data_IF_277086065706
#
_entry.id   IF_277086065706
#
_cell.length_a   1.000
_cell.length_b   1.000
_cell.length_c   1.000
_cell.angle_alpha   90.00
_cell.angle_beta   90.00
_cell.angle_gamma   90.00
#
_symmetry.space_group_name_H-M   'P 1'
#
loop_
_entity.id
_entity.type
_entity.pdbx_description
1 polymer ?
#
# COMPACT_ATOMS: atom_id res chain seq x y z
N UNK A 1 6.64 -0.32 -29.32
CA UNK A 1 7.92 -0.45 -29.63
C UNK A 1 9.24 -0.06 -28.38
N UNK A 2 9.85 -1.70 -28.34
CA UNK A 2 10.41 -2.28 -27.04
C UNK A 2 11.76 -1.74 -28.03
N UNK A 3 12.06 -0.24 -27.58
CA UNK A 3 13.66 -0.33 -27.44
C UNK A 3 14.49 -2.12 -26.63
N UNK A 4 15.26 -2.59 -27.24
CA UNK A 4 15.69 -3.61 -26.69
C UNK A 4 17.35 -3.15 -25.83
N UNK A 5 17.70 -2.89 -24.92
CA UNK A 5 18.55 -2.39 -23.87
C UNK A 5 20.34 -2.65 -24.43
N UNK A 6 20.16 -2.26 -25.97
CA UNK A 6 21.68 -1.86 -26.53
C UNK A 6 22.78 -1.56 -25.16
N UNK A 7 24.03 -2.12 -25.28
CA UNK A 7 25.53 -1.92 -24.68
C UNK A 7 25.41 -0.08 -23.89
N UNK A 8 25.08 -0.02 -22.73
CA UNK A 8 25.39 1.39 -22.41
C UNK A 8 26.61 2.63 -22.92
N UNK A 9 26.11 3.11 -24.05
CA UNK A 9 27.07 4.30 -24.68
C UNK A 9 27.34 5.28 -23.86
N UNK A 10 28.29 5.86 -24.07
CA UNK A 10 28.73 7.21 -23.02
C UNK A 10 27.69 8.25 -22.89
N UNK A 11 26.81 8.38 -24.42
CA UNK A 11 26.06 9.29 -24.17
C UNK A 11 24.28 9.00 -23.25
N UNK A 12 24.43 7.17 -23.23
CA UNK A 12 22.67 7.13 -23.07
C UNK A 12 22.96 7.16 -21.36
N UNK A 13 24.28 7.01 -20.92
CA UNK A 13 24.70 6.91 -19.15
C UNK A 13 25.00 8.65 -19.01
N UNK A 14 25.49 9.73 -19.79
CA UNK A 14 24.94 10.86 -18.85
C UNK A 14 23.77 11.56 -19.17
N UNK A 15 22.87 11.15 -20.32
CA UNK A 15 21.03 11.61 -20.00
C UNK A 15 20.46 10.60 -19.11
N UNK A 16 21.02 10.03 -18.62
CA UNK A 16 20.22 8.95 -17.48
C UNK A 16 21.09 9.58 -16.13
N UNK A 17 21.78 10.22 -15.78
CA UNK A 17 22.53 10.95 -14.75
C UNK A 17 21.79 12.28 -14.68
N UNK A 18 21.58 12.92 -16.09
CA UNK A 18 20.91 14.36 -15.71
C UNK A 18 19.51 14.08 -15.36
N UNK A 19 18.52 12.72 -16.12
CA UNK A 19 17.23 12.58 -15.55
C UNK A 19 17.33 12.70 -14.58
N UNK A 20 18.15 11.64 -13.99
CA UNK A 20 17.83 11.03 -12.09
C UNK A 20 18.33 12.13 -11.69
N UNK A 21 19.37 12.89 -11.90
CA UNK A 21 19.68 13.99 -11.03
C UNK A 21 18.63 14.82 -10.80
N UNK A 22 17.58 15.66 -12.00
CA UNK A 22 16.55 16.28 -11.96
C UNK A 22 15.49 15.69 -11.33
N UNK A 23 15.18 14.35 -11.35
CA UNK A 23 14.02 13.61 -10.71
C UNK A 23 14.52 13.55 -8.88
N UNK A 24 15.74 13.28 -8.56
CA UNK A 24 15.68 12.83 -7.04
C UNK A 24 16.08 14.21 -6.74
N UNK A 25 16.27 15.01 -7.04
CA UNK A 25 16.15 17.10 -6.21
C UNK A 25 14.79 17.57 -6.46
N UNK A 26 13.60 16.63 -6.90
CA UNK A 26 12.12 17.69 -7.07
C UNK A 26 10.99 16.45 -7.10
N UNK A 27 11.56 15.95 -5.89
CA UNK A 27 10.79 14.64 -5.35
C UNK A 27 9.35 15.36 -4.82
N UNK A 28 8.03 15.59 -5.14
CA UNK A 28 6.97 15.90 -4.67
C UNK A 28 5.79 15.24 -3.84
N UNK A 29 5.88 15.08 -2.49
CA UNK A 29 4.77 14.07 -1.93
C UNK A 29 3.49 14.27 -2.17
N UNK A 30 2.90 13.26 -1.96
CA UNK A 30 1.44 13.12 -2.00
C UNK A 30 0.98 12.83 -0.60
N UNK A 31 0.89 13.21 0.37
CA UNK A 31 0.73 12.99 1.65
C UNK A 31 -0.76 12.15 1.72
N UNK A 32 -0.95 11.04 1.85
CA UNK A 32 -1.81 10.36 2.28
C UNK A 32 -2.20 9.77 3.86
N UNK A 33 -2.65 11.23 4.33
CA UNK A 33 -2.53 11.29 6.04
C UNK A 33 -4.08 10.69 6.41
N UNK A 34 -4.20 9.60 6.69
CA UNK A 34 -5.33 8.74 7.50
C UNK A 34 -5.36 8.69 9.21
N UNK A 35 -4.15 8.66 10.24
CA UNK A 35 -4.47 8.64 11.13
C UNK A 35 -2.75 9.23 12.00
N UNK A 36 -2.50 9.28 13.06
CA UNK A 36 -1.33 9.67 13.85
C UNK A 36 -0.02 10.44 12.90
N UNK A 37 0.67 9.25 11.89
CA UNK A 37 1.44 9.63 11.27
C UNK A 37 1.39 10.84 10.46
N UNK A 38 0.41 11.37 10.05
CA UNK A 38 0.15 12.38 9.47
C UNK A 38 0.50 13.66 9.73
N UNK A 39 0.23 13.96 10.99
CA UNK A 39 1.04 14.92 12.31
C UNK A 39 2.43 15.35 12.47
N UNK A 40 2.82 13.81 12.38
CA UNK A 40 4.20 13.79 12.53
C UNK A 40 4.97 14.44 10.92
N UNK A 41 4.17 13.80 10.16
CA UNK A 41 4.63 14.02 8.46
C UNK A 41 4.56 15.66 8.48
N UNK A 42 3.66 16.52 9.27
CA UNK A 42 3.14 17.86 9.10
C UNK A 42 4.29 18.44 9.76
N UNK A 43 4.73 17.91 10.68
CA UNK A 43 5.81 18.72 11.17
C UNK A 43 7.04 18.50 10.30
N UNK A 44 7.37 17.39 9.89
CA UNK A 44 8.52 17.88 8.46
C UNK A 44 8.06 19.07 7.62
N UNK A 45 7.05 19.56 7.19
CA UNK A 45 7.04 21.06 6.79
C UNK A 45 7.38 21.90 7.42
N UNK A 46 7.37 21.82 9.13
CA UNK A 46 7.58 23.02 9.54
C UNK A 46 9.25 23.55 9.96
N UNK A 47 9.16 24.83 10.59
CA UNK A 47 10.47 25.65 10.53
C UNK A 47 11.59 24.19 10.96
N UNK A 48 11.68 23.67 11.76
CA UNK A 48 12.64 22.88 12.40
C UNK A 48 12.87 22.06 11.61
N UNK A 49 12.45 21.39 10.53
CA UNK A 49 13.23 19.92 9.77
C UNK A 49 12.44 20.50 8.17
N UNK A 50 11.87 21.28 7.68
CA UNK A 50 11.79 21.92 6.25
C UNK A 50 12.00 21.12 4.92
N UNK A 51 11.19 20.09 4.65
CA UNK A 51 11.17 19.22 3.90
C UNK A 51 11.70 20.17 2.32
N UNK A 52 11.45 21.24 2.17
CA UNK A 52 12.01 22.22 1.20
C UNK A 52 13.58 22.05 0.69
N UNK A 53 14.47 22.04 1.98
CA UNK A 53 15.50 21.64 1.94
C UNK A 53 16.34 20.51 0.69
N UNK A 54 15.77 19.49 0.98
CA UNK A 54 16.07 18.46 -0.50
C UNK A 54 15.13 18.61 -1.63
N UNK A 55 14.54 19.87 -1.98
CA UNK A 55 13.51 20.36 -3.09
C UNK A 55 12.43 19.48 -3.20
N UNK A 56 12.07 18.82 -1.77
CA UNK A 56 10.38 18.15 -2.20
C UNK A 56 9.08 19.25 -1.12
N UNK A 57 10.02 20.38 -1.23
CA UNK A 57 8.93 21.50 -0.82
C UNK A 57 7.54 21.50 -1.22
N UNK A 58 7.20 20.83 -1.95
CA UNK A 58 6.21 20.83 -3.14
C UNK A 58 4.77 19.56 -2.69
N UNK A 59 4.15 19.97 -1.82
CA UNK A 59 2.97 18.66 -0.78
C UNK A 59 1.71 18.76 -1.81
N UNK A 60 1.53 18.25 -2.92
CA UNK A 60 0.31 18.41 -3.89
C UNK A 60 -0.54 17.20 -3.57
N UNK A 61 -1.82 17.55 -3.04
CA UNK A 61 -3.06 17.04 -2.57
C UNK A 61 -3.73 16.72 -3.70
N UNK A 62 -2.99 16.27 -5.56
CA UNK A 62 -3.31 16.26 -6.40
C UNK A 62 -2.74 14.89 -7.52
N UNK A 63 -3.01 13.92 -7.10
CA UNK A 63 -2.07 12.40 -7.59
C UNK A 63 -1.61 12.45 -8.84
N UNK A 64 -1.91 13.86 -9.60
CA UNK A 64 -1.84 13.78 -10.87
C UNK A 64 -0.47 14.63 -11.58
N UNK A 65 -0.02 15.22 -10.22
CA UNK A 65 0.87 16.03 -10.21
C UNK A 65 1.85 15.57 -9.26
N UNK A 66 1.66 15.07 -8.34
CA UNK A 66 2.75 13.96 -7.44
C UNK A 66 3.93 12.71 -7.68
N UNK A 67 4.20 12.53 -7.75
CA UNK A 67 5.15 11.59 -7.64
C UNK A 67 5.46 10.21 -6.37
N UNK A 68 5.50 10.83 -5.38
CA UNK A 68 5.92 10.32 -4.09
C UNK A 68 4.13 10.30 -3.45
N UNK A 69 3.98 8.97 -3.68
CA UNK A 69 2.95 8.62 -2.83
C UNK A 69 3.24 8.05 -0.91
N UNK A 70 3.29 8.69 -0.21
CA UNK A 70 3.50 8.35 1.00
C UNK A 70 2.13 8.72 2.26
N UNK A 71 2.08 7.41 2.39
CA UNK A 71 0.88 6.52 2.98
C UNK A 71 1.17 6.46 4.57
N UNK A 72 0.39 7.10 5.25
CA UNK A 72 0.58 7.59 6.95
C UNK A 72 -0.40 7.72 7.78
N UNK A 73 -0.38 6.57 8.27
CA UNK A 73 -1.34 5.84 9.45
C UNK A 73 -1.49 4.27 9.29
N UNK A 74 -2.91 4.43 9.49
CA UNK A 74 -3.68 3.25 9.14
C UNK A 74 -4.42 3.40 8.14
N UNK A 75 -4.72 2.69 7.51
CA UNK A 75 -5.39 1.70 6.38
C UNK A 75 -6.84 0.48 6.76
N UNK A 76 -8.13 1.24 6.48
CA UNK A 76 -8.86 0.41 6.87
C UNK A 76 -9.49 -0.51 5.35
N UNK A 77 -10.34 -1.27 5.33
CA UNK A 77 -10.68 -1.69 4.16
C UNK A 77 -11.69 -1.06 3.42
N UNK A 78 -12.68 -0.37 4.33
CA UNK A 78 -13.40 0.83 3.04
C UNK A 78 -12.26 2.04 2.47
N UNK A 79 -11.22 2.30 3.12
CA UNK A 79 -10.19 3.18 2.08
C UNK A 79 -9.13 2.36 1.04
N UNK A 80 -9.11 1.16 1.72
CA UNK A 80 -7.99 0.05 0.79
C UNK A 80 -8.81 0.24 -1.27
N UNK A 81 -9.63 0.34 -1.57
CA UNK A 81 -9.96 0.39 -2.49
C UNK A 81 -9.67 1.98 -3.59
N UNK A 82 -10.10 3.35 -2.50
CA UNK A 82 -9.95 4.53 -2.70
C UNK A 82 -8.26 4.51 -3.22
N UNK A 83 -7.18 3.99 -1.88
CA UNK A 83 -5.71 4.54 -2.08
C UNK A 83 -5.83 3.63 -3.45
N UNK A 84 -6.25 2.19 -3.74
CA UNK A 84 -5.66 1.80 -4.98
C UNK A 84 -5.87 2.75 -6.39
N UNK A 85 -6.42 2.79 -6.10
CA UNK A 85 -7.18 4.21 -7.70
C UNK A 85 -6.73 5.25 -7.53
N UNK A 86 -6.20 5.78 -6.07
CA UNK A 86 -5.17 7.49 -6.28
C UNK A 86 -3.76 6.59 -6.45
N UNK A 87 -3.30 5.58 -6.41
CA UNK A 87 -1.99 5.21 -6.70
C UNK A 87 -2.26 5.15 -8.39
N UNK A 88 -3.08 4.44 -9.20
CA UNK A 88 -3.44 4.06 -10.38
C UNK A 88 -3.78 5.31 -11.43
N UNK A 89 -3.50 6.21 -10.59
CA UNK A 89 -4.31 8.00 -10.99
C UNK A 89 -2.96 8.91 -11.12
N UNK A 90 -1.72 8.45 -10.43
CA UNK A 90 -0.35 8.51 -9.83
C UNK A 90 0.27 8.40 -11.75
N UNK A 91 1.03 10.16 -12.07
CA UNK A 91 1.86 9.63 -13.11
C UNK A 91 3.00 8.77 -13.18
N UNK A 92 3.54 7.98 -13.81
CA UNK A 92 4.85 7.33 -14.02
C UNK A 92 6.32 8.40 -14.20
N UNK A 93 6.93 7.79 -13.81
CA UNK A 93 7.23 7.19 -12.30
C UNK A 93 6.89 7.82 -11.01
N UNK A 94 6.71 6.45 -10.21
CA UNK A 94 6.07 6.91 -8.67
C UNK A 94 7.01 5.88 -7.76
N UNK A 95 6.55 6.31 -6.90
CA UNK A 95 7.27 5.69 -5.79
C UNK A 95 6.40 5.94 -4.35
N UNK A 96 6.25 4.89 -3.39
CA UNK A 96 5.67 4.58 -2.43
C UNK A 96 6.16 4.32 -0.96
N UNK A 97 6.19 5.09 -0.20
CA UNK A 97 6.25 5.25 1.02
C UNK A 97 5.19 4.92 2.35
N UNK A 98 5.90 3.42 2.78
CA UNK A 98 4.62 3.05 3.96
C UNK A 98 4.90 3.80 5.29
N UNK A 99 4.41 4.60 5.54
CA UNK A 99 4.96 5.47 7.02
C UNK A 99 4.24 5.10 8.32
N UNK A 100 5.25 4.48 9.13
CA UNK A 100 4.69 3.78 10.34
C UNK A 100 4.26 2.66 10.32
N UNK A 101 4.30 1.97 11.77
CA UNK A 101 3.83 0.47 11.98
C UNK A 101 2.21 0.26 11.44
N UNK A 102 1.66 1.00 11.23
CA UNK A 102 0.20 0.85 11.04
C UNK A 102 0.16 0.34 9.59
N UNK A 103 1.07 1.07 8.41
CA UNK A 103 1.14 1.34 7.09
C UNK A 103 1.80 -0.15 7.08
N UNK A 104 2.86 -0.39 7.84
CA UNK A 104 3.94 -1.58 7.20
C UNK A 104 3.09 -2.66 7.54
N UNK A 105 2.63 -3.05 8.99
CA UNK A 105 2.55 -4.07 8.86
C UNK A 105 0.87 -4.46 9.70
N UNK A 106 0.13 -3.45 9.78
CA UNK A 106 -1.26 -3.12 10.39
C UNK A 106 -0.96 -2.76 12.09
N UNK A 107 0.40 -2.86 11.99
CA UNK A 107 0.86 -2.16 13.91
C UNK A 107 0.21 -2.68 15.01
N UNK A 108 -0.52 -2.05 15.78
CA UNK A 108 -1.22 -2.33 16.92
C UNK A 108 -3.14 -3.18 16.45
N UNK A 109 -3.38 -2.75 15.48
CA UNK A 109 -4.62 -2.62 14.83
C UNK A 109 -4.28 -4.30 14.40
N UNK A 110 -4.69 -4.93 15.30
CA UNK A 110 -5.61 -6.86 14.60
C UNK A 110 -6.78 -6.73 14.92
N UNK A 111 -7.70 -5.73 13.96
CA UNK A 111 -8.98 -5.90 13.87
C UNK A 111 -9.32 -6.15 12.86
N UNK A 112 -10.69 -6.60 12.38
CA UNK A 112 -11.84 -6.52 11.29
C UNK A 112 -11.65 -5.92 10.20
N UNK A 113 -11.50 -4.26 10.50
CA UNK A 113 -11.82 -3.27 9.68
C UNK A 113 -10.14 -2.73 8.73
N UNK A 114 -8.81 -3.03 9.89
CA UNK A 114 -8.01 -2.55 9.36
C UNK A 114 -7.50 -3.58 8.11
N UNK A 115 -6.26 -2.72 7.64
CA UNK A 115 -5.34 -4.03 6.33
C UNK A 115 -4.39 -3.92 7.17
N UNK A 116 -4.03 -5.81 7.15
CA UNK A 116 -2.14 -5.28 7.67
C UNK A 116 -1.80 -5.46 6.72
N UNK A 117 -0.97 -4.28 6.97
CA UNK A 117 -0.07 -3.54 5.98
C UNK A 117 -0.72 -3.18 4.43
N UNK A 118 0.20 -2.59 4.09
CA UNK A 118 -0.46 -1.51 2.85
C UNK A 118 -0.05 -2.46 1.64
N UNK A 119 0.70 -3.23 1.27
CA UNK A 119 1.53 -3.76 0.65
C UNK A 119 0.48 -5.20 0.34
N UNK A 120 -0.17 -5.28 0.83
CA UNK A 120 -1.30 -6.26 0.15
C UNK A 120 -2.40 -4.98 -1.13
N UNK A 121 -2.31 -4.07 -1.24
CA UNK A 121 -2.78 -3.38 -2.11
C UNK A 121 -1.85 -2.63 -2.97
N UNK A 122 -0.70 -1.95 -2.69
CA UNK A 122 0.08 -1.73 -3.66
C UNK A 122 0.90 -2.37 -3.39
N UNK A 123 2.47 -1.94 -4.39
CA UNK A 123 3.50 -2.27 -4.17
C UNK A 123 4.53 -1.19 -3.61
N UNK A 124 4.95 -1.25 -2.52
CA UNK A 124 5.93 -0.49 -1.27
C UNK A 124 7.11 -0.16 -1.71
N UNK A 125 7.73 0.53 -2.05
CA UNK A 125 9.16 1.43 -2.16
C UNK A 125 9.82 1.33 -0.47
N UNK A 126 9.39 1.91 0.07
CA UNK A 126 10.90 1.47 1.55
C UNK A 126 9.47 2.23 2.47
N UNK A 127 9.89 1.36 3.82
CA UNK A 127 8.97 1.27 4.95
C UNK A 127 9.97 2.00 6.10
N UNK A 128 8.92 2.79 6.44
CA UNK A 128 9.48 3.55 8.07
C UNK A 128 8.66 2.75 9.32
N UNK A 129 9.69 2.38 9.91
CA UNK A 129 9.13 2.00 11.31
C UNK A 129 8.59 3.04 12.64
N UNK A 130 7.86 2.85 13.00
CA UNK A 130 7.70 3.95 14.07
C UNK A 130 5.87 3.72 14.53
N UNK A 131 5.61 4.47 15.70
CA UNK A 131 4.49 4.61 15.90
C UNK A 131 3.68 6.04 17.35
N UNK A 132 3.88 7.44 16.38
CA UNK A 132 3.83 7.38 15.16
C UNK A 132 5.71 7.47 14.76
N UNK A 133 5.88 7.41 13.83
CA UNK A 133 7.47 7.66 13.31
C UNK A 133 7.80 9.23 13.38
N UNK A 134 9.13 9.12 13.68
CA UNK A 134 9.80 10.55 14.15
C UNK A 134 10.41 11.02 12.67
N UNK A 135 9.58 12.95 12.96
CA UNK A 135 9.82 12.89 11.21
C UNK A 135 11.36 13.00 10.77
N UNK A 136 12.13 12.97 11.25
CA UNK A 136 14.00 12.79 11.09
C UNK A 136 13.48 11.24 9.96
N UNK A 137 13.16 10.20 10.40
CA UNK A 137 12.95 9.14 9.76
C UNK A 137 12.18 9.01 8.40
N UNK A 138 11.35 9.98 8.22
CA UNK A 138 10.70 10.78 7.28
C UNK A 138 12.03 11.05 6.27
N UNK A 139 12.85 11.67 6.70
CA UNK A 139 13.77 12.31 6.13
C UNK A 139 14.84 10.96 5.56
N UNK A 140 15.31 10.07 6.13
CA UNK A 140 16.09 8.99 5.94
C UNK A 140 15.30 8.84 4.76
N UNK A 141 13.95 8.07 4.68
CA UNK A 141 13.21 6.97 3.73
C UNK A 141 13.06 7.91 2.43
N UNK A 142 13.30 9.07 2.16
CA UNK A 142 13.14 10.19 1.16
C UNK A 142 14.43 10.38 0.56
N UNK A 143 15.88 9.85 1.38
CA UNK A 143 16.98 9.47 1.23
C UNK A 143 17.45 8.32 0.47
N UNK A 144 16.37 7.86 1.27
CA UNK A 144 17.00 6.24 0.39
C UNK A 144 15.74 6.35 -1.00
N UNK A 145 15.02 6.73 -1.26
CA UNK A 145 14.17 7.23 -2.64
C UNK A 145 14.85 7.81 -3.58
N UNK A 146 16.24 8.84 -3.00
CA UNK A 146 16.66 9.70 -3.67
C UNK A 146 18.20 8.43 -4.38
N UNK A 147 18.65 7.68 -3.40
CA UNK A 147 19.71 6.44 -4.09
C UNK A 147 18.41 5.72 -5.24
N UNK A 148 17.71 5.40 -4.25
CA UNK A 148 16.98 4.64 -5.42
C UNK A 148 16.68 4.55 -6.54
N UNK A 149 16.51 6.43 -6.68
CA UNK A 149 16.27 6.86 -8.08
C UNK A 149 17.31 7.41 -8.63
N UNK A 150 18.47 7.57 -8.05
CA UNK A 150 20.29 7.96 -8.97
C UNK A 150 20.53 6.15 -9.67
N UNK A 151 20.16 5.14 -8.90
CA UNK A 151 20.53 3.54 -9.50
C UNK A 151 19.62 3.06 -10.86
N UNK A 152 18.55 4.04 -11.44
CA UNK A 152 17.52 3.65 -12.53
C UNK A 152 18.23 4.23 -13.35
N UNK A 153 17.85 3.30 -14.76
CA UNK A 153 18.12 3.51 -15.64
C UNK A 153 16.79 4.18 -16.14
N UNK A 154 17.28 5.48 -18.00
CA UNK A 154 16.24 5.95 -17.83
C UNK A 154 15.41 5.31 -19.22
N UNK A 155 16.12 4.20 -19.84
CA UNK A 155 15.58 3.06 -20.84
C UNK A 155 14.77 2.03 -20.06
N UNK A 156 15.61 1.64 -18.71
CA UNK A 156 14.43 0.77 -17.94
C UNK A 156 13.02 0.53 -17.63
N UNK A 157 12.36 0.40 -17.76
CA UNK A 157 10.66 0.62 -17.41
C UNK A 157 10.60 0.65 -15.99
N UNK A 158 10.37 1.33 -15.44
CA UNK A 158 10.14 1.24 -14.00
C UNK A 158 9.22 -0.04 -13.72
N UNK A 159 8.05 0.07 -14.83
CA UNK A 159 6.94 -1.12 -14.68
C UNK A 159 7.27 -2.55 -14.52
N UNK A 160 8.72 -2.58 -15.34
CA UNK A 160 9.36 -3.80 -15.93
C UNK A 160 9.58 -4.57 -14.20
N UNK A 161 10.03 -3.72 -13.68
CA UNK A 161 10.97 -3.72 -12.09
C UNK A 161 9.45 -4.59 -11.15
N UNK A 162 8.64 -3.23 -11.27
CA UNK A 162 7.36 -3.38 -10.20
C UNK A 162 6.23 -4.73 -10.97
N UNK A 163 6.63 -5.09 -11.95
CA UNK A 163 6.08 -6.44 -12.42
C UNK A 163 5.70 -7.67 -11.50
N UNK A 164 7.05 -7.91 -11.07
CA UNK A 164 7.46 -8.98 -10.12
C UNK A 164 6.75 -8.66 -8.59
N UNK A 165 6.79 -7.68 -8.49
CA UNK A 165 5.73 -7.14 -6.88
C UNK A 165 4.69 -6.98 -7.34
N UNK A 166 3.92 -6.78 -8.58
CA UNK A 166 2.57 -6.98 -9.28
C UNK A 166 1.83 -8.21 -8.74
N UNK A 167 2.89 -9.02 -9.79
CA UNK A 167 2.27 -10.81 -9.92
C UNK A 167 2.47 -11.09 -8.52
N UNK A 168 3.00 -11.02 -7.41
CA UNK A 168 2.96 -11.58 -5.88
C UNK A 168 2.07 -10.77 -5.66
N UNK A 169 1.75 -9.66 -5.25
CA UNK A 169 0.12 -8.98 -5.12
C UNK A 169 -0.77 -9.76 -5.34
N UNK A 170 -0.83 -9.74 -6.46
CA UNK A 170 -1.96 -10.41 -7.37
C UNK A 170 -2.30 -12.40 -6.89
N UNK A 171 -1.13 -12.31 -7.12
CA UNK A 171 -0.96 -14.19 -6.44
C UNK A 171 -1.54 -14.51 -4.81
N UNK A 172 -1.00 -13.20 -4.36
CA UNK A 172 -1.74 -13.24 -2.45
C UNK A 172 -3.03 -12.75 -2.94
N UNK A 173 -3.51 -11.86 -3.67
CA UNK A 173 -5.01 -11.24 -3.39
C UNK A 173 -5.53 -12.64 -4.17
N UNK A 174 -5.13 -13.75 -4.86
CA UNK A 174 -5.41 -14.85 -5.85
C UNK A 174 -5.98 -16.11 -4.59
N UNK A 175 -4.74 -16.07 -3.85
CA UNK A 175 -4.87 -17.34 -2.96
C UNK A 175 -5.69 -16.62 -1.79
N UNK A 176 -6.03 -15.38 -1.34
CA UNK A 176 -6.75 -15.05 0.03
C UNK A 176 -8.55 -15.04 -0.94
N UNK A 177 -8.42 -14.93 -2.19
CA UNK A 177 -9.54 -15.27 -2.63
C UNK A 177 -10.29 -16.73 -2.70
N UNK A 178 -9.51 -17.71 -2.76
CA UNK A 178 -9.25 -18.92 -2.94
C UNK A 178 -9.60 -19.23 -1.35
N UNK A 179 -9.12 -19.35 -0.52
CA UNK A 179 -9.56 -19.09 0.99
C UNK A 179 -10.66 -19.20 1.45
N UNK A 180 -11.28 -17.85 1.05
CA UNK A 180 -11.95 -16.99 1.58
C UNK A 180 -13.37 -17.88 0.70
N UNK A 181 -13.53 -18.63 -0.39
CA UNK A 181 -14.14 -19.16 -1.64
C UNK A 181 -14.33 -20.66 -0.11
N UNK A 182 -13.33 -21.41 0.13
CA UNK A 182 -13.25 -22.08 1.18
C UNK A 182 -14.30 -22.54 2.42
N UNK A 183 -13.35 -20.80 2.98
CA UNK A 183 -14.40 -20.88 4.13
C UNK A 183 -15.74 -20.52 4.22
N UNK A 184 -16.17 -19.87 3.25
CA UNK A 184 -17.61 -19.35 3.14
C UNK A 184 -18.22 -21.05 2.57
N UNK A 185 -17.87 -21.59 1.98
CA UNK A 185 -18.63 -23.09 1.40
C UNK A 185 -18.85 -23.75 2.66
N UNK A 186 -17.06 -23.97 3.75
CA UNK A 186 -17.35 -24.97 4.69
C UNK A 186 -18.40 -24.16 5.80
N UNK A 187 -18.90 -22.87 5.85
CA UNK A 187 -19.66 -22.04 6.54
C UNK A 187 -20.73 -22.58 6.80
N UNK A 188 -21.02 -22.55 4.95
CA UNK A 188 -22.38 -22.83 4.67
C UNK A 188 -22.95 -24.12 5.34
N UNK A 189 -21.63 -25.25 4.54
CA UNK A 189 -22.16 -26.24 5.24
C UNK A 189 -22.70 -26.26 6.70
N UNK A 190 -21.48 -25.99 7.52
CA UNK A 190 -21.59 -25.82 9.36
C UNK A 190 -23.49 -25.44 9.58
N UNK A 191 -23.69 -24.28 8.52
CA UNK A 191 -25.12 -23.71 9.29
C UNK A 191 -25.93 -24.44 8.63
N UNK A 192 -25.63 -25.08 7.69
CA UNK A 192 -27.05 -26.33 7.50
C UNK A 192 -27.19 -27.51 8.04
N UNK A 193 -26.09 -28.21 8.26
CA UNK A 193 -26.37 -29.07 10.03
C UNK A 193 -26.88 -28.42 11.00
N UNK A 194 -26.64 -27.13 11.01
CA UNK A 194 -27.38 -26.32 12.53
C UNK A 194 -28.58 -26.43 11.97
N UNK A 195 -28.49 -26.05 11.18
CA UNK A 195 -30.80 -25.26 10.65
C UNK A 195 -31.74 -27.28 10.51
N UNK A 196 -30.62 -28.17 9.77
CA UNK A 196 -31.04 -29.42 10.29
C UNK A 196 -31.41 -29.75 11.31
N UNK A 197 -30.45 -30.11 12.16
CA UNK A 197 -30.46 -29.86 13.79
C UNK A 197 -31.96 -29.44 14.62
N UNK A 198 -32.00 -28.33 14.29
CA UNK A 198 -33.00 -27.36 14.61
C UNK A 198 -34.07 -27.88 14.32
N UNK A 199 -34.42 -28.24 13.01
CA UNK A 199 -35.47 -28.67 12.16
C UNK A 199 -36.32 -29.64 13.35
N UNK A 200 -35.24 -30.63 13.26
CA UNK A 200 -35.21 -32.08 13.75
C UNK A 200 -35.60 -31.74 15.09
N UNK A 201 -35.16 -30.82 15.64
CA UNK A 201 -35.29 -30.85 17.38
C UNK A 201 -36.72 -29.90 17.35
N UNK A 202 -37.27 -28.98 16.77
CA UNK A 202 -38.73 -27.90 16.51
C UNK A 202 -39.67 -29.52 15.95
N UNK A 203 -39.31 -30.71 15.43
CA UNK A 203 -40.59 -31.38 15.02
C UNK A 203 -40.61 -32.22 16.06
N UNK A 204 -39.37 -33.04 16.76
CA UNK A 204 -39.64 -33.74 18.02
C UNK A 204 -39.97 -33.05 19.18
N UNK A 205 -40.23 -31.85 19.29
CA UNK A 205 -41.05 -30.93 20.63
C UNK A 205 -42.53 -31.01 19.67
N UNK A 206 -43.11 -30.70 18.62
CA UNK A 206 -44.01 -30.14 18.45
C UNK A 206 -44.79 -31.89 18.37
N UNK A 207 -44.02 -33.02 18.15
CA UNK A 207 -44.27 -34.49 18.53
C UNK A 207 -44.58 -34.54 19.89
N UNK A 208 -44.08 -34.22 21.01
CA UNK A 208 -43.88 -34.37 22.14
C UNK A 208 -45.10 -33.63 22.86
N UNK A 209 -45.41 -32.68 22.11
CA UNK A 209 -46.60 -31.83 22.73
C UNK A 209 -48.26 -32.08 21.59
N UNK A 210 -48.09 -33.08 21.13
CA UNK A 210 -49.45 -33.88 20.78
C UNK A 210 -49.53 -35.03 21.19
N UNK A 211 -48.41 -35.72 21.47
CA UNK A 211 -48.52 -37.12 23.02
C UNK A 211 -49.28 -36.40 23.93
N UNK A 212 -48.68 -35.26 24.39
CA UNK A 212 -48.74 -34.58 26.01
C UNK A 212 -49.52 -33.65 25.66
N UNK A 213 -51.20 -33.24 25.52
CA UNK A 213 -52.03 -32.39 25.53
C UNK A 213 -52.24 -31.90 26.67
#
# INVERSE_FOLDING_TARGET
MAVEAQEANFFTTKLDFIVNWGRKNSLWPFPYGTACCAIEFMSTETSPYDLSRIGSEYVRFTPRQSDVLAVQGTITYKQAPILKRIYEQLAEPKWVIAMGACATSGGVYDCYCTVPGIDNIIPVDVYIGGCPSRPEAFFDAMFEIQKKVSDESYMAKRKERLKEQWELLQAKTAQAKQELSEYSRAKVLELKEKAECLKNTAIRKAEFWKENP
#
